data_IF_725712523341
#
_entry.id   IF_725712523341
#
_cell.length_a   1.000
_cell.length_b   1.000
_cell.length_c   1.000
_cell.angle_alpha   90.00
_cell.angle_beta   90.00
_cell.angle_gamma   90.00
#
_symmetry.space_group_name_H-M   'P 1'
#
loop_
_entity.id
_entity.type
_entity.pdbx_description
1 polymer ?
#
# COMPACT_ATOMS: atom_id res chain seq x y z
N UNK A 1 -2.08 15.84 8.28
CA UNK A 1 -1.78 14.37 9.61
C UNK A 1 -0.67 14.62 10.10
N UNK A 2 -0.06 14.72 11.39
CA UNK A 2 1.28 14.52 11.61
C UNK A 2 1.22 13.46 12.20
N UNK A 3 2.25 12.27 10.84
CA UNK A 3 2.50 11.05 10.83
C UNK A 3 3.08 10.34 12.15
N UNK A 4 4.14 11.55 12.83
CA UNK A 4 4.67 11.22 14.09
C UNK A 4 4.10 11.11 15.14
N UNK A 5 3.09 12.23 15.48
CA UNK A 5 2.15 11.98 16.29
C UNK A 5 0.94 10.78 16.50
N UNK A 6 0.66 10.38 14.98
CA UNK A 6 0.01 9.16 14.56
C UNK A 6 0.39 7.66 14.90
N UNK A 7 1.54 8.01 14.94
CA UNK A 7 2.68 6.75 15.27
C UNK A 7 2.87 6.88 16.55
N UNK A 8 3.32 7.28 17.43
CA UNK A 8 3.59 7.53 18.63
C UNK A 8 2.46 7.39 19.34
N UNK A 9 0.48 8.10 18.68
CA UNK A 9 -0.09 7.48 19.51
C UNK A 9 -0.57 5.89 19.20
N UNK A 10 -0.60 5.34 18.35
CA UNK A 10 -0.79 3.74 18.36
C UNK A 10 0.57 3.00 19.05
N UNK A 11 1.52 3.65 18.95
CA UNK A 11 2.93 2.92 20.26
C UNK A 11 2.19 2.95 21.50
N UNK A 12 1.76 3.62 21.44
CA UNK A 12 1.77 3.97 23.05
C UNK A 12 0.26 3.24 23.62
N UNK A 13 -0.61 2.66 23.11
CA UNK A 13 -1.88 1.95 22.70
C UNK A 13 -1.39 0.76 22.37
N UNK A 14 -0.54 0.19 22.20
CA UNK A 14 -0.24 -1.00 21.88
C UNK A 14 -0.65 -1.91 20.60
N UNK A 15 -1.24 -0.57 19.96
CA UNK A 15 -1.80 -1.36 18.56
C UNK A 15 -0.88 -1.34 17.49
N UNK A 16 -0.91 -2.18 17.00
CA UNK A 16 0.34 -3.03 15.74
C UNK A 16 -1.09 -3.07 14.64
N UNK A 17 -0.54 -1.81 13.70
CA UNK A 17 -0.79 -1.52 12.79
C UNK A 17 -0.59 -3.00 11.89
N UNK A 18 -1.41 -3.85 11.45
CA UNK A 18 -1.24 -4.66 10.17
C UNK A 18 -0.52 -4.39 9.42
N UNK A 19 -0.63 -5.46 8.04
CA UNK A 19 0.15 -5.54 6.91
C UNK A 19 0.33 -3.62 6.20
N UNK A 20 0.37 -2.96 6.00
CA UNK A 20 0.14 -1.41 5.50
C UNK A 20 -0.77 -1.99 3.83
N UNK A 21 -1.70 -1.64 3.16
CA UNK A 21 -2.28 -1.58 1.99
C UNK A 21 -0.95 -1.59 1.14
N UNK A 22 0.09 -0.85 0.84
CA UNK A 22 1.34 -1.17 -0.21
C UNK A 22 1.52 -2.44 -0.12
N UNK A 23 1.47 -3.15 1.67
CA UNK A 23 2.34 -4.48 1.57
C UNK A 23 1.41 -5.32 0.83
N UNK A 24 -0.10 -5.42 1.58
CA UNK A 24 -1.20 -6.53 1.38
C UNK A 24 -1.00 -6.64 -0.73
N UNK A 25 -1.01 -5.31 -1.33
CA UNK A 25 -1.49 -5.54 -2.98
C UNK A 25 -0.33 -6.06 -3.83
N UNK A 26 1.27 -5.27 -3.12
CA UNK A 26 2.07 -6.17 -3.52
C UNK A 26 2.59 -7.30 -3.52
N UNK A 27 1.82 -8.42 -2.01
CA UNK A 27 1.97 -9.96 -2.01
C UNK A 27 0.98 -10.06 -3.21
N UNK A 28 -0.67 -9.76 -3.24
CA UNK A 28 -1.65 -9.77 -4.04
C UNK A 28 -0.81 -10.02 -5.89
N UNK A 29 -0.10 -8.85 -5.94
CA UNK A 29 0.16 -9.02 -7.30
C UNK A 29 1.56 -9.92 -7.64
N UNK A 30 2.07 -9.90 -6.90
CA UNK A 30 3.13 -11.14 -7.22
C UNK A 30 2.48 -12.24 -7.01
N UNK A 31 1.76 -12.77 -5.85
CA UNK A 31 0.99 -14.14 -6.25
C UNK A 31 0.36 -13.96 -7.74
N UNK A 32 -0.52 -13.09 -8.08
CA UNK A 32 -1.23 -13.14 -9.50
C UNK A 32 -0.14 -13.14 -10.10
N UNK A 33 1.10 -12.58 -10.67
CA UNK A 33 2.22 -12.53 -11.39
C UNK A 33 2.59 -14.12 -11.59
N UNK A 34 2.76 -14.91 -10.23
CA UNK A 34 3.57 -15.99 -10.47
C UNK A 34 1.94 -17.11 -10.96
N UNK A 35 0.95 -16.94 -10.81
CA UNK A 35 -0.09 -17.95 -11.10
C UNK A 35 -0.53 -17.60 -12.54
N UNK A 36 0.07 -16.52 -13.32
CA UNK A 36 -0.59 -16.60 -14.49
C UNK A 36 0.74 -16.04 -15.79
N UNK A 37 1.82 -16.27 -15.11
CA UNK A 37 3.08 -16.64 -15.62
C UNK A 37 3.26 -15.33 -16.30
N UNK A 38 2.95 -13.88 -15.68
CA UNK A 38 2.99 -12.76 -16.14
C UNK A 38 4.74 -12.49 -16.01
N UNK A 39 5.20 -11.54 -17.04
CA UNK A 39 6.76 -11.23 -17.30
C UNK A 39 6.69 -10.48 -16.12
N UNK A 40 6.13 -9.19 -15.95
CA UNK A 40 6.53 -7.71 -15.39
C UNK A 40 5.37 -7.87 -14.16
N UNK A 41 5.90 -7.35 -13.18
CA UNK A 41 4.91 -6.71 -12.17
C UNK A 41 4.23 -5.64 -12.22
N UNK A 42 4.71 -4.43 -12.69
CA UNK A 42 4.40 -3.60 -13.38
C UNK A 42 2.74 -3.88 -14.62
N UNK A 43 3.16 -4.87 -14.65
CA UNK A 43 2.23 -5.19 -16.05
C UNK A 43 0.74 -5.68 -15.27
N UNK A 44 0.94 -6.21 -13.66
CA UNK A 44 0.08 -6.57 -13.32
C UNK A 44 -0.74 -5.51 -11.85
N UNK A 45 0.29 -4.41 -12.09
CA UNK A 45 -0.37 -3.13 -11.49
C UNK A 45 -0.83 -2.31 -12.50
N UNK A 46 -0.96 -2.24 -13.52
CA UNK A 46 -1.67 -1.88 -14.59
C UNK A 46 -2.74 -2.38 -14.58
N UNK A 47 -3.46 -3.80 -14.89
CA UNK A 47 -4.59 -4.60 -14.82
C UNK A 47 -5.63 -4.04 -13.84
N UNK A 48 -4.39 -3.86 -12.06
CA UNK A 48 -5.51 -3.31 -10.55
C UNK A 48 -5.69 -1.92 -11.42
N UNK A 49 -5.35 -1.33 -12.31
CA UNK A 49 -6.02 0.26 -12.36
C UNK A 49 -4.78 1.13 -11.28
N UNK A 50 -3.90 0.21 -11.33
CA UNK A 50 -2.48 1.54 -10.21
C UNK A 50 -1.16 1.42 -10.43
N UNK A 51 -0.59 2.63 -10.57
CA UNK A 51 1.06 2.20 -11.45
C UNK A 51 2.21 1.79 -10.11
N UNK A 52 3.02 2.04 -10.05
CA UNK A 52 4.32 1.81 -9.24
C UNK A 52 4.38 3.02 -8.52
N UNK A 53 4.51 4.09 -9.34
CA UNK A 53 4.56 5.50 -8.05
C UNK A 53 3.66 5.14 -7.03
N UNK A 54 2.27 5.10 -7.47
CA UNK A 54 0.98 5.00 -6.04
C UNK A 54 1.14 4.15 -5.48
N UNK A 55 1.81 2.84 -5.59
CA UNK A 55 2.38 1.99 -4.77
C UNK A 55 3.51 2.46 -3.68
N UNK A 56 4.24 2.95 -4.15
CA UNK A 56 5.70 3.52 -3.59
C UNK A 56 5.04 4.89 -2.98
N UNK A 57 4.13 5.76 -2.97
CA UNK A 57 3.03 6.84 -2.27
C UNK A 57 2.42 6.31 -1.09
N UNK A 58 2.13 5.43 -1.24
CA UNK A 58 1.55 4.65 -0.11
C UNK A 58 2.17 4.40 0.75
N UNK A 59 3.19 3.38 0.31
CA UNK A 59 4.20 2.88 1.27
C UNK A 59 4.68 3.83 1.85
N UNK A 60 4.75 5.11 1.87
CA UNK A 60 5.64 6.96 1.87
C UNK A 60 4.63 7.28 2.69
N UNK A 61 2.78 7.23 2.65
CA UNK A 61 2.34 7.47 2.92
C UNK A 61 1.38 6.46 4.19
N UNK A 62 1.49 5.83 4.78
CA UNK A 62 0.58 4.82 5.51
C UNK A 62 -0.68 5.21 5.81
N UNK A 63 -0.63 6.34 6.46
CA UNK A 63 -1.30 7.02 7.59
C UNK A 63 -2.59 7.90 5.67
N UNK A 64 -2.22 7.70 4.64
CA UNK A 64 -3.31 8.98 4.31
C UNK A 64 -4.29 7.78 3.70
N UNK A 65 -5.81 8.69 3.94
CA UNK A 65 -6.86 8.45 3.45
C UNK A 65 -6.61 9.16 2.31
N UNK A 66 -7.71 8.38 1.30
CA UNK A 66 -7.88 8.97 -0.34
C UNK A 66 -8.84 10.20 0.18
N UNK A 67 -8.27 11.05 0.22
CA UNK A 67 -9.36 12.81 -0.44
C UNK A 67 -9.44 12.93 -1.60
N UNK A 68 -11.48 12.75 -1.21
CA UNK A 68 -11.77 12.95 -2.33
C UNK A 68 -12.11 14.40 -1.91
N UNK A 69 -11.77 14.76 -3.48
CA UNK A 69 -12.11 16.55 -3.38
C UNK A 69 -12.71 16.65 -4.29
N UNK A 70 -14.05 17.07 -3.22
CA UNK A 70 -15.15 17.81 -3.70
C UNK A 70 -15.39 18.99 -4.76
#
# INVERSE_FOLDING_TARGET
MDYAKTQNWLTSRQIKLEESFASAIRRCAKKYKLTHEIRRLDDVYHLLGVTKQDISWWENHPCSVQTKKF
#
